data_IF_255928424145
#
_entry.id   IF_255928424145
#
_cell.length_a   1.000
_cell.length_b   1.000
_cell.length_c   1.000
_cell.angle_alpha   90.00
_cell.angle_beta   90.00
_cell.angle_gamma   90.00
#
_symmetry.space_group_name_H-M   'P 1'
#
loop_
_entity.id
_entity.type
_entity.pdbx_description
1 polymer ?
#
# COMPACT_ATOMS: atom_id res chain seq x y z
N UNK A 1 -1.39 34.75 11.72
CA UNK A 1 -2.35 35.31 10.81
C UNK A 1 -1.96 34.87 9.38
N UNK A 2 -2.67 33.63 9.31
CA UNK A 2 -2.26 32.77 7.72
C UNK A 2 -3.53 33.20 6.68
N UNK A 3 -2.95 33.50 5.58
CA UNK A 3 -3.97 33.84 4.54
C UNK A 3 -4.51 32.59 3.91
N UNK A 4 -5.92 32.26 4.05
CA UNK A 4 -6.21 31.09 3.00
C UNK A 4 -6.45 31.72 1.97
N UNK A 5 -6.03 30.45 0.75
CA UNK A 5 -5.93 30.85 -0.59
C UNK A 5 -7.43 29.86 -1.14
N UNK A 6 -8.99 30.79 -1.48
CA UNK A 6 -9.49 29.75 -1.99
C UNK A 6 -9.26 29.41 -3.07
N UNK A 7 -9.59 28.12 -3.68
CA UNK A 7 -9.24 27.77 -4.68
C UNK A 7 -10.94 27.02 -5.27
N UNK A 8 -11.40 27.66 -6.54
CA UNK A 8 -12.45 27.39 -7.11
C UNK A 8 -12.89 26.42 -7.74
N UNK A 9 -14.05 25.56 -6.85
CA UNK A 9 -14.15 24.21 -7.29
C UNK A 9 -14.91 23.73 -8.41
N UNK A 10 -14.34 23.06 -9.42
CA UNK A 10 -15.06 22.81 -11.08
C UNK A 10 -15.54 21.55 -10.11
N UNK A 11 -16.91 21.10 -10.67
CA UNK A 11 -17.94 19.91 -10.62
C UNK A 11 -17.71 19.44 -11.80
N UNK A 12 -17.01 18.39 -12.40
CA UNK A 12 -17.05 17.54 -13.44
C UNK A 12 -18.04 15.94 -13.08
N UNK A 13 -19.26 16.19 -13.58
CA UNK A 13 -20.27 15.16 -13.43
C UNK A 13 -19.77 13.41 -14.40
N UNK A 14 -20.14 12.85 -13.94
CA UNK A 14 -19.22 11.22 -14.18
C UNK A 14 -19.73 10.32 -15.68
N UNK A 15 -18.25 10.22 -16.16
CA UNK A 15 -18.29 9.01 -16.82
C UNK A 15 -17.50 8.09 -16.37
N UNK A 16 -17.85 6.93 -16.49
CA UNK A 16 -16.86 5.81 -16.22
C UNK A 16 -16.23 5.52 -17.38
N UNK A 17 -14.79 5.91 -16.87
CA UNK A 17 -13.37 5.83 -18.39
C UNK A 17 -13.19 4.88 -17.71
N UNK A 18 -13.13 3.80 -18.62
CA UNK A 18 -11.66 2.26 -18.18
C UNK A 18 -10.52 2.92 -18.89
N UNK A 19 -9.37 4.17 -18.00
CA UNK A 19 -8.58 4.30 -18.76
C UNK A 19 -7.73 3.13 -19.04
N UNK A 20 -7.32 2.60 -20.36
CA UNK A 20 -6.29 1.91 -21.19
C UNK A 20 -5.56 3.43 -21.73
N UNK A 21 -4.47 3.26 -20.58
CA UNK A 21 -3.30 4.22 -20.25
C UNK A 21 -2.08 3.52 -21.65
N UNK A 22 -2.85 3.79 -22.92
CA UNK A 22 -2.11 3.74 -24.03
C UNK A 22 -0.67 4.87 -24.13
N UNK A 23 0.41 4.50 -23.18
CA UNK A 23 1.30 5.42 -23.45
C UNK A 23 2.47 5.25 -24.80
N UNK A 24 2.04 6.39 -25.49
CA UNK A 24 2.35 6.43 -26.96
C UNK A 24 3.85 6.65 -26.93
N UNK A 25 4.81 6.58 -26.97
CA UNK A 25 6.13 6.69 -27.28
C UNK A 25 6.25 7.17 -28.58
N UNK A 26 6.26 8.62 -28.53
CA UNK A 26 6.74 8.93 -30.45
C UNK A 26 8.32 8.13 -30.19
N UNK A 27 8.88 7.78 -31.20
CA UNK A 27 9.86 7.72 -32.06
C UNK A 27 10.48 8.86 -32.39
N UNK A 28 10.98 9.28 -31.73
CA UNK A 28 11.90 10.80 -32.42
C UNK A 28 12.83 10.12 -32.38
N UNK A 29 13.03 10.09 -34.51
CA UNK A 29 14.71 9.96 -34.66
C UNK A 29 15.41 10.91 -34.63
N UNK A 30 17.00 10.38 -34.34
CA UNK A 30 18.01 11.14 -34.68
C UNK A 30 19.05 11.91 -33.51
N UNK A 31 19.84 11.26 -32.55
CA UNK A 31 20.37 11.75 -32.08
C UNK A 31 21.37 11.11 -30.74
N UNK A 32 22.35 10.51 -31.12
CA UNK A 32 23.41 9.35 -30.62
C UNK A 32 24.22 10.38 -29.49
N UNK A 33 24.10 10.44 -28.04
CA UNK A 33 25.04 10.58 -26.81
C UNK A 33 24.69 10.12 -25.63
N UNK A 34 25.16 9.29 -25.15
CA UNK A 34 24.85 8.48 -24.18
C UNK A 34 23.98 9.25 -22.99
N UNK A 35 23.20 7.85 -22.13
CA UNK A 35 23.00 8.20 -20.71
C UNK A 35 21.93 6.70 -20.98
N UNK A 36 22.57 5.96 -20.49
CA UNK A 36 21.34 4.43 -20.32
C UNK A 36 20.51 4.68 -19.14
N UNK A 37 19.40 5.47 -18.64
CA UNK A 37 18.63 4.92 -18.10
C UNK A 37 18.32 3.70 -17.52
N UNK A 38 19.15 3.20 -16.61
CA UNK A 38 18.60 1.85 -15.86
C UNK A 38 17.38 1.62 -16.22
N UNK A 39 16.33 0.44 -16.80
CA UNK A 39 15.07 0.49 -16.92
C UNK A 39 14.28 0.20 -15.28
N UNK A 40 15.16 0.50 -14.58
CA UNK A 40 14.56 0.18 -12.98
C UNK A 40 14.27 1.23 -12.06
N UNK A 41 13.84 2.34 -12.58
CA UNK A 41 13.48 3.31 -11.84
C UNK A 41 12.52 3.96 -12.12
N UNK A 42 11.26 3.17 -12.88
CA UNK A 42 9.82 3.47 -13.60
C UNK A 42 9.72 1.62 -13.39
N UNK A 43 8.70 1.55 -12.14
CA UNK A 43 7.65 0.61 -11.33
C UNK A 43 6.70 0.41 -12.28
N UNK A 44 6.05 -0.55 -12.37
CA UNK A 44 4.75 -0.67 -12.83
C UNK A 44 4.03 -2.36 -12.39
N UNK A 45 3.01 -2.48 -11.52
CA UNK A 45 2.31 -3.68 -10.96
C UNK A 45 0.81 -3.12 -11.42
N UNK A 46 0.83 -4.58 -11.43
CA UNK A 46 -0.76 -4.88 -11.43
C UNK A 46 -1.47 -5.71 -10.65
N UNK A 47 -2.19 -5.95 -9.64
CA UNK A 47 -2.08 -6.75 -8.22
C UNK A 47 -3.57 -6.64 -8.65
N UNK A 48 -4.60 -7.79 -8.21
CA UNK A 48 -5.33 -8.88 -7.86
C UNK A 48 -5.85 -9.55 -6.85
N UNK A 49 -6.45 -10.43 -6.84
CA UNK A 49 -7.03 -11.14 -5.71
C UNK A 49 -7.00 -10.99 -4.31
N UNK A 50 -8.13 -9.90 -3.93
CA UNK A 50 -7.47 -9.15 -2.83
C UNK A 50 -8.31 -9.40 -1.31
N UNK A 51 -7.54 -9.35 -0.88
CA UNK A 51 -7.83 -9.69 0.86
C UNK A 51 -8.00 -8.18 1.61
N UNK A 52 -8.54 -8.32 2.89
CA UNK A 52 -8.67 -7.45 3.26
C UNK A 52 -8.07 -7.88 4.84
N UNK A 53 -7.62 -6.87 5.32
CA UNK A 53 -6.70 -7.54 6.29
C UNK A 53 -7.34 -6.91 7.59
N UNK A 54 -8.62 -7.50 8.24
CA UNK A 54 -8.92 -7.51 9.70
C UNK A 54 -9.80 -6.30 9.15
N UNK A 55 -10.12 -5.46 10.80
CA UNK A 55 -10.94 -4.04 10.45
C UNK A 55 -10.55 -3.63 11.85
N UNK A 56 -11.19 -2.30 12.06
CA UNK A 56 -11.03 -1.80 13.54
C UNK A 56 -10.97 -3.04 14.88
N UNK A 57 -9.84 -2.18 15.49
CA UNK A 57 -9.64 -3.31 16.59
C UNK A 57 -8.15 -4.19 16.31
N UNK A 58 -8.42 -4.90 15.12
CA UNK A 58 -6.82 -5.74 14.98
C UNK A 58 -6.79 -4.68 13.25
N UNK A 59 -5.81 -4.58 12.64
CA UNK A 59 -5.68 -4.51 11.18
C UNK A 59 -4.34 -5.30 10.91
N UNK A 60 -4.06 -6.58 11.84
CA UNK A 60 -2.93 -7.17 10.78
C UNK A 60 -3.52 -8.59 10.88
N UNK A 61 -3.91 -8.91 12.02
CA UNK A 61 -4.95 -10.51 12.24
C UNK A 61 -3.60 -11.29 11.66
N UNK A 62 -2.68 -11.20 12.39
CA UNK A 62 -2.14 -12.03 12.47
C UNK A 62 -1.68 -13.46 12.59
N UNK A 63 -2.76 -14.19 13.25
CA UNK A 63 -3.63 -15.35 13.09
C UNK A 63 -4.25 -15.69 12.42
N UNK A 64 -4.29 -14.76 10.87
CA UNK A 64 -5.17 -15.45 9.73
C UNK A 64 -6.55 -15.11 10.04
N UNK A 65 -6.96 -15.16 10.79
CA UNK A 65 -8.53 -15.14 11.34
C UNK A 65 -9.40 -13.38 10.98
N UNK A 66 -10.08 -13.42 9.94
CA UNK A 66 -10.63 -12.42 9.32
C UNK A 66 -9.82 -11.65 8.32
N UNK A 67 -8.94 -12.63 7.80
CA UNK A 67 -7.84 -12.33 6.28
C UNK A 67 -9.53 -12.71 5.10
N UNK A 68 -9.52 -11.35 4.76
CA UNK A 68 -10.98 -11.78 3.98
C UNK A 68 -11.04 -11.53 2.37
N UNK A 69 -11.41 -12.30 1.37
CA UNK A 69 -11.10 -12.15 0.25
C UNK A 69 -12.29 -11.72 -0.47
N UNK A 70 -11.66 -11.00 -1.55
CA UNK A 70 -12.61 -9.73 -2.02
C UNK A 70 -12.56 -9.88 -3.64
N UNK A 71 -13.43 -9.28 -4.70
CA UNK A 71 -12.68 -8.97 -5.64
C UNK A 71 -12.56 -7.58 -5.96
N UNK A 72 -11.75 -7.55 -6.59
CA UNK A 72 -10.66 -5.81 -7.02
C UNK A 72 -9.46 -5.69 -7.64
N UNK A 73 -8.84 -4.75 -7.74
CA UNK A 73 -7.26 -4.67 -7.92
C UNK A 73 -6.68 -3.33 -7.57
N UNK A 74 -5.39 -3.21 -8.23
CA UNK A 74 -4.25 -2.26 -7.50
C UNK A 74 -3.53 -2.31 -8.98
N UNK A 75 -3.15 -0.88 -9.32
CA UNK A 75 -2.38 -0.66 -10.15
C UNK A 75 -1.07 0.29 -9.44
N UNK A 76 0.13 0.10 -9.82
CA UNK A 76 0.80 1.54 -9.10
C UNK A 76 1.59 1.66 -10.30
N UNK A 77 2.03 2.84 -10.99
CA UNK A 77 2.81 3.47 -11.78
C UNK A 77 3.84 4.18 -11.23
N UNK A 78 4.98 4.18 -11.08
CA UNK A 78 5.63 5.04 -10.05
C UNK A 78 6.78 5.43 -10.76
N UNK A 79 7.36 6.29 -10.24
CA UNK A 79 9.22 6.67 -10.98
C UNK A 79 9.93 7.33 -9.53
N UNK A 80 10.86 6.42 -8.70
CA UNK A 80 11.76 6.62 -7.70
C UNK A 80 12.36 7.76 -7.97
N UNK A 81 12.80 7.87 -9.28
CA UNK A 81 13.91 8.78 -9.14
C UNK A 81 13.26 10.66 -9.57
N UNK A 82 12.38 10.65 -9.81
CA UNK A 82 11.50 11.71 -10.15
C UNK A 82 10.30 11.71 -8.74
N UNK A 83 9.96 10.92 -7.92
CA UNK A 83 9.34 10.93 -6.37
C UNK A 83 7.99 11.31 -7.04
N UNK A 84 7.64 10.66 -8.79
CA UNK A 84 6.22 10.99 -9.34
C UNK A 84 5.69 9.63 -9.70
N UNK A 85 4.25 9.82 -9.54
CA UNK A 85 3.54 8.67 -10.34
C UNK A 85 2.22 8.76 -9.85
N UNK A 86 1.57 7.51 -9.70
CA UNK A 86 -0.17 7.12 -9.12
C UNK A 86 -0.23 5.56 -8.76
N UNK A 87 -0.85 5.94 -7.81
CA UNK A 87 -1.65 4.34 -7.17
C UNK A 87 -2.88 4.61 -7.10
N UNK A 88 -3.36 3.81 -7.80
CA UNK A 88 -4.92 3.45 -7.71
C UNK A 88 -5.35 1.93 -7.44
N UNK A 89 -6.52 1.51 -6.32
CA UNK A 89 -6.65 0.60 -5.93
C UNK A 89 -8.23 0.78 -5.43
N UNK A 90 -9.39 -0.68 -6.46
CA UNK A 90 -10.56 -0.95 -6.46
C UNK A 90 -10.83 -1.93 -5.59
N UNK A 91 -11.83 -1.79 -4.23
CA UNK A 91 -12.14 -3.15 -3.68
C UNK A 91 -13.45 -3.58 -3.57
N UNK A 92 -14.07 -4.38 -3.54
CA UNK A 92 -15.42 -4.62 -3.05
C UNK A 92 -15.56 -4.76 -1.37
N UNK A 93 -16.40 -4.40 -0.40
CA UNK A 93 -16.50 -4.31 1.11
C UNK A 93 -17.81 -4.62 1.15
N UNK A 94 -18.16 -5.40 2.51
CA UNK A 94 -19.54 -5.91 2.64
C UNK A 94 -19.66 -5.79 4.62
N UNK A 95 -19.82 -4.82 5.13
CA UNK A 95 -20.43 -4.67 6.49
C UNK A 95 -19.18 -4.51 6.83
N UNK A 96 -17.91 -3.94 6.45
CA UNK A 96 -16.29 -4.16 7.04
C UNK A 96 -16.12 -2.55 7.86
N UNK A 97 -15.66 -2.61 9.29
CA UNK A 97 -15.86 -1.86 9.89
C UNK A 97 -14.27 -1.34 10.39
N UNK A 98 -13.40 0.08 9.50
CA UNK A 98 -12.13 0.15 9.27
C UNK A 98 -12.05 1.45 9.89
N UNK A 99 -12.79 1.97 10.83
CA UNK A 99 -13.23 3.47 11.46
C UNK A 99 -14.31 2.86 12.66
N UNK A 100 -13.66 3.07 13.69
CA UNK A 100 -14.90 2.66 15.03
C UNK A 100 -15.63 3.47 15.32
N UNK A 101 -15.73 4.88 14.58
CA UNK A 101 -16.51 6.18 14.95
C UNK A 101 -17.52 6.22 13.64
N UNK A 102 -17.68 5.40 12.81
CA UNK A 102 -18.11 5.28 11.68
C UNK A 102 -19.01 3.61 11.59
N UNK A 103 -20.43 3.90 10.97
CA UNK A 103 -21.18 2.52 10.50
C UNK A 103 -20.23 1.84 9.59
N UNK A 104 -20.16 0.29 9.82
CA UNK A 104 -19.56 -0.53 8.55
C UNK A 104 -19.93 -0.35 7.20
N UNK A 105 -18.89 -0.17 6.51
CA UNK A 105 -19.14 0.37 5.10
C UNK A 105 -19.51 -1.48 4.35
N UNK A 106 -20.35 -1.24 3.32
CA UNK A 106 -20.56 -2.39 1.95
C UNK A 106 -20.73 -1.39 0.51
N UNK A 107 -20.14 -1.83 -0.29
CA UNK A 107 -20.03 -1.41 -1.64
C UNK A 107 -18.85 -1.66 -2.13
N UNK A 108 -18.42 -0.57 -3.03
CA UNK A 108 -17.18 -0.69 -3.64
C UNK A 108 -16.14 0.98 -2.76
N UNK A 109 -15.13 0.18 -2.54
CA UNK A 109 -13.80 1.27 -1.98
C UNK A 109 -12.84 1.86 -3.25
N UNK A 110 -12.60 2.41 -3.14
CA UNK A 110 -11.58 3.23 -3.91
C UNK A 110 -10.28 4.42 -3.31
N UNK A 111 -8.86 4.03 -3.39
CA UNK A 111 -7.81 4.80 -3.12
C UNK A 111 -7.14 5.33 -4.29
N UNK A 112 -6.98 6.71 -4.28
CA UNK A 112 -6.30 7.81 -5.80
C UNK A 112 -5.38 8.30 -4.56
N UNK A 113 -4.08 7.95 -4.96
CA UNK A 113 -3.17 8.60 -4.48
C UNK A 113 -2.07 8.99 -6.06
N UNK A 114 -1.95 11.04 -5.56
CA UNK A 114 -0.68 10.79 -6.16
C UNK A 114 0.82 12.07 -5.84
N UNK A 115 0.47 12.18 -4.43
CA UNK A 115 1.72 12.88 -3.48
C UNK A 115 2.54 12.23 -2.71
N UNK A 116 3.40 11.86 -3.38
CA UNK A 116 4.65 10.96 -2.57
C UNK A 116 5.18 11.84 -1.62
N UNK A 117 5.74 11.63 -0.79
CA UNK A 117 6.37 12.76 0.41
C UNK A 117 7.44 11.53 1.29
N UNK A 118 8.33 11.47 1.18
CA UNK A 118 9.40 11.06 2.65
C UNK A 118 9.64 12.28 3.59
N UNK A 119 9.64 11.22 4.59
CA UNK A 119 10.10 12.48 6.18
C UNK A 119 11.30 11.58 6.32
N UNK A 120 11.87 10.37 6.08
CA UNK A 120 13.37 9.55 6.33
C UNK A 120 13.97 9.51 5.31
N UNK A 121 15.26 9.66 5.39
CA UNK A 121 16.14 9.09 3.92
C UNK A 121 16.12 8.41 3.79
N UNK A 122 15.41 7.12 4.32
CA UNK A 122 15.70 5.71 3.40
C UNK A 122 14.19 5.88 2.17
N UNK A 123 13.73 7.08 2.16
CA UNK A 123 12.19 7.14 1.54
C UNK A 123 12.52 7.62 0.21
N UNK A 124 13.66 8.01 -0.15
CA UNK A 124 14.15 8.48 -1.32
C UNK A 124 12.85 9.37 -2.00
N UNK A 125 12.43 10.72 -1.50
CA UNK A 125 11.48 11.27 -1.33
C UNK A 125 10.18 11.17 -1.28
N UNK A 126 10.09 9.75 -1.27
CA UNK A 126 8.48 9.10 -0.97
C UNK A 126 8.38 7.62 -1.75
N UNK A 127 9.31 7.28 -2.76
CA UNK A 127 9.09 6.12 -3.50
C UNK A 127 10.65 5.44 -3.55
N UNK A 128 10.63 4.32 -3.19
CA UNK A 128 11.99 3.65 -2.44
C UNK A 128 11.59 2.25 -3.19
N UNK A 129 13.13 2.40 -3.67
CA UNK A 129 12.88 0.43 -4.62
C UNK A 129 14.47 -0.30 -3.86
N UNK A 130 14.06 -1.70 -3.89
CA UNK A 130 14.95 -2.77 -3.53
C UNK A 130 15.77 -2.71 -2.15
N UNK A 131 14.53 -2.37 -0.99
CA UNK A 131 14.87 -2.20 0.41
C UNK A 131 14.32 -3.58 1.61
N UNK A 132 15.34 -3.88 2.24
CA UNK A 132 14.62 -4.26 3.56
C UNK A 132 13.36 -3.50 4.62
N UNK A 133 12.74 -3.50 4.71
CA UNK A 133 11.64 -2.62 5.79
C UNK A 133 11.35 -3.69 6.89
N UNK A 134 10.53 -3.31 7.67
CA UNK A 134 10.04 -3.44 8.91
C UNK A 134 10.70 -4.28 9.92
N UNK A 135 10.61 -5.63 10.91
CA UNK A 135 11.45 -6.28 10.90
C UNK A 135 12.37 -5.72 12.29
N UNK A 136 13.78 -5.91 11.94
CA UNK A 136 14.96 -5.50 12.48
C UNK A 136 15.54 -4.76 11.33
N UNK A 137 15.13 -4.20 10.44
CA UNK A 137 15.65 -3.53 9.44
C UNK A 137 16.64 -2.08 9.49
N UNK A 138 15.85 -1.63 11.21
CA UNK A 138 15.67 -0.19 11.16
C UNK A 138 14.85 1.09 10.44
N UNK A 139 14.08 -0.01 9.27
CA UNK A 139 13.11 1.33 8.18
C UNK A 139 11.61 0.45 8.67
N UNK A 140 10.76 1.95 8.97
CA UNK A 140 9.68 1.51 9.67
C UNK A 140 9.10 0.76 10.80
N UNK A 141 8.00 0.71 11.21
CA UNK A 141 7.44 0.16 12.72
C UNK A 141 8.03 -1.16 12.30
N UNK A 142 7.95 -2.09 13.15
CA UNK A 142 8.65 -3.20 13.25
C UNK A 142 7.02 -4.33 13.67
N UNK A 143 6.03 -3.89 12.66
CA UNK A 143 4.50 -4.35 12.65
C UNK A 143 5.00 -5.84 11.99
N UNK A 144 5.11 -5.70 10.89
CA UNK A 144 5.60 -6.93 10.08
C UNK A 144 7.31 -7.73 10.55
N UNK A 145 7.29 -8.54 10.03
CA UNK A 145 8.60 -9.26 9.81
C UNK A 145 9.76 -8.64 8.70
N UNK A 146 10.97 -8.59 9.17
CA UNK A 146 11.67 -8.14 8.18
C UNK A 146 11.57 -9.01 6.64
N UNK A 147 11.16 -7.52 5.86
CA UNK A 147 10.94 -8.18 4.13
C UNK A 147 11.22 -7.52 3.42
N UNK A 148 11.85 -8.40 2.19
CA UNK A 148 12.31 -7.57 1.12
C UNK A 148 11.21 -6.76 0.32
N UNK A 149 11.43 -5.23 -0.29
CA UNK A 149 10.63 -4.89 -0.34
C UNK A 149 10.96 -4.18 -1.84
N UNK A 150 10.47 -4.70 -2.89
CA UNK A 150 10.84 -4.57 -4.53
C UNK A 150 10.90 -2.62 -4.68
N UNK A 151 9.43 -2.31 -4.43
CA UNK A 151 9.19 -0.58 -4.19
C UNK A 151 8.00 -0.76 -3.44
N UNK A 152 8.18 0.38 -2.36
CA UNK A 152 7.63 1.06 -1.06
C UNK A 152 7.14 2.63 -1.69
N UNK A 153 6.06 3.19 -1.10
CA UNK A 153 5.31 4.69 -1.38
C UNK A 153 4.72 4.68 -0.13
N UNK A 154 5.60 6.48 0.35
CA UNK A 154 4.40 7.24 1.15
C UNK A 154 4.29 8.53 0.46
N UNK A 155 3.13 8.94 1.56
CA UNK A 155 2.41 10.38 1.14
C UNK A 155 1.20 10.29 1.31
N UNK A 156 0.08 11.11 0.61
CA UNK A 156 -1.27 11.59 0.68
C UNK A 156 -2.01 10.79 -0.19
N UNK A 157 -3.29 10.23 0.58
CA UNK A 157 -4.23 9.76 -0.89
C UNK A 157 -6.13 10.26 0.01
N UNK A 158 -6.33 10.18 -1.42
CA UNK A 158 -7.97 9.96 -1.25
C UNK A 158 -8.76 8.82 -0.98
N UNK A 159 -9.61 8.67 -0.34
CA UNK A 159 -10.45 7.61 -0.13
C UNK A 159 -12.03 7.72 -0.55
N UNK A 160 -12.35 6.76 -1.34
CA UNK A 160 -13.94 6.61 -1.68
C UNK A 160 -14.87 5.61 -1.61
N UNK A 161 -15.82 5.49 -1.04
CA UNK A 161 -16.85 4.74 -1.10
C UNK A 161 -17.86 4.95 -2.02
N UNK A 162 -18.17 3.90 -2.63
CA UNK A 162 -19.06 4.14 -3.72
C UNK A 162 -19.26 5.15 -4.67
N UNK A 163 -18.14 5.76 -4.92
CA UNK A 163 -17.33 7.20 -5.92
C UNK A 163 -18.00 8.47 -4.99
N UNK A 164 -18.54 7.86 -3.62
CA UNK A 164 -18.22 9.71 -2.61
C UNK A 164 -16.75 9.52 -1.91
N UNK A 165 -16.22 10.77 -1.81
CA UNK A 165 -15.16 11.09 -1.41
C UNK A 165 -15.56 10.92 0.35
N UNK A 166 -14.73 10.30 1.03
CA UNK A 166 -15.23 10.30 2.40
C UNK A 166 -14.00 10.12 3.31
N UNK A 167 -13.21 10.51 2.59
CA UNK A 167 -11.12 10.89 3.36
C UNK A 167 -10.34 11.59 1.95
N UNK A 168 -9.80 12.78 2.73
CA UNK A 168 -9.20 13.64 1.83
C UNK A 168 -7.61 13.77 2.49
N UNK A 169 -6.22 13.28 1.62
CA UNK A 169 -5.09 13.56 1.68
C UNK A 169 -4.83 12.77 3.51
N UNK A 170 -5.18 11.60 3.39
CA UNK A 170 -5.21 11.00 4.44
C UNK A 170 -3.67 9.90 3.86
N UNK A 171 -3.17 9.40 5.32
CA UNK A 171 -1.68 8.98 5.01
C UNK A 171 -1.94 7.49 4.55
N UNK A 172 -1.38 7.09 3.14
CA UNK A 172 -0.95 6.31 2.96
C UNK A 172 0.50 5.48 2.45
N UNK A 173 0.85 4.39 2.64
CA UNK A 173 1.65 3.75 1.96
C UNK A 173 1.33 2.51 1.49
N UNK A 174 2.28 2.43 0.32
CA UNK A 174 1.91 1.15 0.20
C UNK A 174 3.34 -0.07 -0.25
N UNK A 175 3.46 -1.16 -0.12
CA UNK A 175 4.67 -1.99 -0.24
C UNK A 175 4.37 -3.35 -1.07
N UNK A 176 5.58 -3.29 -2.08
CA UNK A 176 5.51 -4.29 -2.92
C UNK A 176 6.51 -5.37 -2.20
N UNK A 177 6.09 -6.69 -2.22
CA UNK A 177 7.27 -7.32 -0.99
C UNK A 177 7.13 -8.66 -1.15
N UNK A 178 7.77 -9.43 -0.94
CA UNK A 178 8.03 -10.66 -0.97
C UNK A 178 6.63 -10.63 0.16
N UNK A 179 6.10 -12.43 0.45
CA UNK A 179 4.38 -12.42 0.99
C UNK A 179 4.75 -12.63 2.27
N UNK A 180 4.36 -12.33 3.06
CA UNK A 180 4.45 -12.60 4.84
C UNK A 180 3.67 -13.31 5.48
N UNK A 181 3.03 -13.78 4.90
CA UNK A 181 1.59 -14.49 5.29
C UNK A 181 1.27 -15.92 4.96
N UNK A 182 1.27 -16.93 5.03
CA UNK A 182 0.89 -18.60 5.04
C UNK A 182 -0.16 -18.34 3.79
N UNK A 183 0.08 -18.95 3.03
CA UNK A 183 -1.11 -19.61 1.71
C UNK A 183 -2.30 -19.98 2.14
N UNK A 184 -1.78 -20.57 3.26
CA UNK A 184 -2.92 -22.13 3.66
C UNK A 184 -3.97 -21.00 4.82
N UNK A 185 -3.47 -20.86 5.35
CA UNK A 185 -3.69 -20.39 6.90
C UNK A 185 -3.39 -18.86 7.26
N UNK A 186 -3.58 -18.26 5.72
CA UNK A 186 -2.94 -17.15 6.09
C UNK A 186 -2.99 -16.42 7.74
N UNK A 187 -1.83 -16.49 8.21
CA UNK A 187 -0.97 -16.31 9.36
C UNK A 187 -0.15 -15.94 9.08
N UNK A 188 0.98 -15.31 9.86
CA UNK A 188 2.09 -14.96 10.20
C UNK A 188 2.60 -15.87 10.82
N UNK A 189 3.49 -16.79 10.26
CA UNK A 189 4.70 -17.16 11.27
C UNK A 189 6.18 -17.04 11.53
N UNK A 190 6.64 -17.41 12.73
CA UNK A 190 7.53 -17.67 13.33
C UNK A 190 8.41 -17.40 12.02
N UNK A 191 10.31 -17.50 11.83
CA UNK A 191 11.32 -18.30 11.09
C UNK A 191 11.01 -19.78 11.20
N UNK A 192 10.62 -20.18 12.13
CA UNK A 192 10.74 -22.09 12.44
C UNK A 192 9.12 -22.28 11.45
N UNK A 193 8.50 -21.72 10.84
CA UNK A 193 7.29 -21.88 10.27
C UNK A 193 6.18 -22.68 10.71
N UNK A 194 6.32 -22.28 12.07
CA UNK A 194 4.87 -23.23 12.61
C UNK A 194 4.16 -22.38 13.98
N UNK A 195 5.41 -21.40 14.66
CA UNK A 195 4.68 -20.85 15.49
C UNK A 195 4.54 -19.34 15.49
N UNK A 196 3.46 -19.21 16.10
CA UNK A 196 2.70 -17.47 15.12
C UNK A 196 3.61 -16.73 15.80
N UNK A 197 3.94 -15.71 14.34
CA UNK A 197 4.67 -14.34 14.69
C UNK A 197 3.73 -12.99 15.79
N UNK A 198 4.83 -12.48 16.72
CA UNK A 198 4.25 -12.04 17.18
C UNK A 198 5.12 -10.36 16.75
N UNK A 199 4.32 -9.41 16.48
CA UNK A 199 5.57 -7.84 16.28
C UNK A 199 5.74 -7.71 17.37
N UNK A 200 7.15 -6.42 17.72
CA UNK A 200 7.72 -5.90 18.54
C UNK A 200 7.13 -5.00 19.69
N UNK A 201 5.85 -4.35 18.99
CA UNK A 201 4.76 -2.92 19.77
C UNK A 201 3.92 -4.36 20.75
N UNK A 202 4.05 -5.50 20.40
CA UNK A 202 3.64 -6.78 21.30
C UNK A 202 4.16 -7.17 21.83
N UNK A 203 5.76 -7.35 22.11
CA UNK A 203 6.10 -7.48 23.02
C UNK A 203 6.90 -8.80 22.23
N UNK A 204 7.08 -9.05 21.12
CA UNK A 204 7.79 -10.05 20.43
C UNK A 204 9.13 -9.67 19.57
N UNK A 205 9.33 -10.60 18.87
CA UNK A 205 10.56 -10.63 17.64
C UNK A 205 10.19 -9.94 16.56
N UNK A 206 10.16 -9.46 15.85
CA UNK A 206 9.74 -8.96 14.76
C UNK A 206 10.86 -9.41 13.60
N UNK A 207 12.28 -9.53 14.23
CA UNK A 207 13.30 -10.41 13.34
C UNK A 207 13.16 -11.31 13.04
N UNK A 208 13.05 -12.56 13.90
CA UNK A 208 11.87 -13.63 13.87
C UNK A 208 10.80 -14.05 13.31
N UNK A 209 10.62 -13.57 11.81
CA UNK A 209 9.43 -13.89 11.24
C UNK A 209 9.48 -14.36 9.74
N UNK A 210 8.72 -14.78 9.28
CA UNK A 210 9.22 -16.27 8.32
C UNK A 210 8.26 -15.24 6.60
N UNK A 211 9.24 -15.35 5.62
CA UNK A 211 8.86 -14.93 4.06
C UNK A 211 8.65 -15.86 3.33
N UNK A 212 8.08 -15.57 2.56
CA UNK A 212 7.48 -16.53 1.49
C UNK A 212 7.68 -15.86 -0.11
N UNK A 213 9.06 -16.53 0.13
CA UNK A 213 9.91 -15.52 -1.23
C UNK A 213 9.27 -15.70 -2.75
N UNK A 214 8.91 -16.70 -3.12
CA UNK A 214 7.67 -17.20 -4.61
C UNK A 214 6.68 -16.49 -4.47
N UNK A 215 6.35 -15.88 -3.50
CA UNK A 215 5.12 -15.00 -3.27
C UNK A 215 5.42 -13.45 -3.53
N UNK A 216 4.56 -12.60 -4.24
CA UNK A 216 4.90 -11.49 -4.16
C UNK A 216 3.70 -10.86 -3.89
N UNK A 217 3.58 -9.76 -2.87
CA UNK A 217 2.32 -9.52 -2.40
C UNK A 217 2.49 -7.75 -2.52
N UNK A 218 1.49 -6.88 -2.83
CA UNK A 218 0.83 -5.49 -1.96
C UNK A 218 0.54 -5.54 -1.09
N UNK A 219 1.33 -4.68 -0.55
CA UNK A 219 0.48 -4.04 0.94
C UNK A 219 -0.19 -2.63 0.85
N UNK A 220 -1.66 -2.49 0.78
CA UNK A 220 -2.04 -1.16 0.89
C UNK A 220 -2.38 -0.72 2.27
N UNK A 221 -1.71 -0.03 2.90
CA UNK A 221 -1.98 0.56 4.39
C UNK A 221 -2.75 2.49 4.27
N UNK A 222 -4.08 2.34 4.53
CA UNK A 222 -4.36 3.43 4.80
C UNK A 222 -4.50 4.40 5.92
N UNK A 223 -4.46 5.23 6.50
CA UNK A 223 -5.09 5.90 7.67
C UNK A 223 -5.09 6.93 8.38
N UNK A 224 -5.52 7.69 8.88
CA UNK A 224 -5.75 9.04 9.64
C UNK A 224 -4.37 9.19 10.40
N UNK A 225 -3.62 10.28 10.21
CA UNK A 225 -2.87 11.14 11.29
C UNK A 225 -3.54 11.13 12.61
N UNK A 226 -4.62 11.19 13.12
CA UNK A 226 -5.37 10.94 14.88
C UNK A 226 -5.12 10.01 15.10
N UNK A 227 -4.78 10.00 16.28
CA UNK A 227 -4.24 8.59 17.34
C UNK A 227 -5.44 8.24 17.85
N UNK A 228 -6.14 7.11 17.80
CA UNK A 228 -7.06 6.93 18.41
C UNK A 228 -7.00 6.26 19.84
N UNK A 229 -7.47 6.83 20.93
CA UNK A 229 -6.99 6.35 22.07
C UNK A 229 -8.32 5.11 22.59
N UNK A 230 -9.20 4.31 21.91
CA UNK A 230 -9.35 3.47 22.24
C UNK A 230 -8.57 2.09 21.70
N UNK A 231 -9.24 0.70 21.52
CA UNK A 231 -8.28 -0.85 21.40
C UNK A 231 -8.34 -0.85 19.63
N UNK A 232 -7.56 0.04 18.86
CA UNK A 232 -7.32 -0.16 17.52
C UNK A 232 -5.84 -0.24 17.31
N UNK A 233 -5.22 -0.99 16.86
CA UNK A 233 -4.23 -1.48 16.24
C UNK A 233 -3.48 -1.39 14.71
N UNK A 234 -2.84 -0.62 14.22
CA UNK A 234 -2.53 0.61 14.90
C UNK A 234 -3.65 1.31 15.75
N UNK A 235 -3.10 2.00 16.44
CA UNK A 235 -4.03 3.39 17.21
C UNK A 235 -4.29 4.25 16.23
N UNK A 236 -4.93 3.95 15.24
CA UNK A 236 -5.47 5.57 14.17
C UNK A 236 -7.08 5.49 14.16
N UNK A 237 -7.33 6.43 14.53
CA UNK A 237 -8.86 6.62 13.87
C UNK A 237 -9.47 5.75 13.19
N UNK A 238 -8.75 5.63 11.71
CA UNK A 238 -8.85 5.05 10.66
C UNK A 238 -8.02 4.26 10.38
N UNK A 239 -8.15 2.98 9.88
CA UNK A 239 -6.84 2.04 9.47
C UNK A 239 -7.18 1.14 8.33
N UNK A 240 -7.09 1.08 6.97
CA UNK A 240 -6.96 0.19 6.08
C UNK A 240 -5.74 -0.81 5.60
N UNK A 241 -5.91 -1.44 5.54
CA UNK A 241 -5.05 -2.61 5.19
C UNK A 241 -5.64 -3.88 4.07
N UNK A 242 -5.23 -3.33 3.21
CA UNK A 242 -5.52 -4.43 1.97
C UNK A 242 -4.06 -5.73 1.27
N UNK A 243 -4.30 -6.93 0.57
CA UNK A 243 -3.32 -7.22 0.52
C UNK A 243 -4.09 -7.56 -1.06
N UNK A 244 -2.69 -7.52 -2.14
CA UNK A 244 -3.52 -7.87 -2.96
C UNK A 244 -2.47 -8.65 -3.65
N UNK A 245 -2.58 -9.96 -4.30
CA UNK A 245 -1.94 -10.55 -5.01
C UNK A 245 -1.50 -9.82 -6.34
N UNK A 246 -0.10 -10.46 -6.64
CA UNK A 246 0.37 -9.59 -7.62
C UNK A 246 0.49 -10.72 -9.16
N UNK A 247 0.02 -9.82 -10.22
CA UNK A 247 -0.32 -10.44 -11.87
C UNK A 247 0.32 -9.80 -12.46
N UNK A 248 1.26 -8.91 -12.30
CA UNK A 248 2.18 -8.25 -13.31
C UNK A 248 2.99 -7.50 -12.97
N UNK A 249 4.05 -7.99 -12.76
CA UNK A 249 5.19 -6.82 -12.12
C UNK A 249 6.36 -6.93 -13.45
N UNK A 250 7.17 -5.59 -13.50
CA UNK A 250 7.71 -5.23 -14.21
C UNK A 250 8.67 -3.97 -13.67
N UNK A 251 10.08 -4.21 -14.71
CA UNK A 251 11.19 -3.52 -13.80
C UNK A 251 11.66 -3.32 -12.30
N UNK A 252 11.20 -4.35 -12.18
CA UNK A 252 11.95 -4.54 -10.46
C UNK A 252 12.71 -6.06 -10.55
N UNK A 253 14.01 -6.04 -9.87
CA UNK A 253 14.59 -7.29 -9.78
C UNK A 253 15.44 -7.56 -8.41
N UNK A 254 14.95 -8.49 -7.79
CA UNK A 254 15.72 -8.70 -6.22
C UNK A 254 17.39 -8.66 -6.58
N UNK A 255 18.08 -8.13 -6.34
CA UNK A 255 19.65 -8.15 -6.44
C UNK A 255 20.45 -9.84 -5.89
#
# INVERSE_FOLDING_TARGET
MMKRIQRTKVFLIGAILVVAILVAFTAGAGGNSGTQGSSTDVVHVVGSNVWIVGGYGNNFVYGGKNYTQTNGFITIDVNNKTNEGIVVAEWNVKNWNYDGSKPSATGKMKVIWTDFSGQADFMDGGIANNLYLHGDSGKEAPVLPTVYTYSAGWGLADVYLNGKKIYDDVIAHYMVTDGTRDPLTHAVYKSDGKSMFVPKPMGGDSGDGFVYEDRIMTHLVVHTDVMDKGNNFPPFTMFMHINFEITSISNVSRL
#
